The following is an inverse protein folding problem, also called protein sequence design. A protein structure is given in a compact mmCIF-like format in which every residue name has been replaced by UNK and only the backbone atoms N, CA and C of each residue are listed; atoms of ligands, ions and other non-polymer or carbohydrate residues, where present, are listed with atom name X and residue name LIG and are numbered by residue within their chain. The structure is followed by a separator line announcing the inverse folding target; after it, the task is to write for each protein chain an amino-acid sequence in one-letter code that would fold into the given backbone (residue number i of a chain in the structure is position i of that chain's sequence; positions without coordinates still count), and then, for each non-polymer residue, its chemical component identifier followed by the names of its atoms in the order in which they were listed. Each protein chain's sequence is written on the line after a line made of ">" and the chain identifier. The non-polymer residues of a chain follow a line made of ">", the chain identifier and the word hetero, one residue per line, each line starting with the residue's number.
data_IF_810478534805
#
_entry.id   IF_810478534805
#
_cell.length_a   1.000
_cell.length_b   1.000
_cell.length_c   1.000
_cell.angle_alpha   90.00
_cell.angle_beta   90.00
_cell.angle_gamma   90.00
#
_symmetry.space_group_name_H-M   'P 1'
#
loop_
_entity.id
_entity.type
_entity.pdbx_description
1 polymer ?
#
# COMPACT_ATOMS: atom_id res chain seq x y z
N UNK A 1 35.54 25.90 2.79
CA UNK A 1 35.16 23.80 3.87
C UNK A 1 33.64 24.13 3.75
N UNK A 2 33.26 23.99 3.00
CA UNK A 2 31.61 23.98 2.82
C UNK A 2 31.06 22.71 1.81
N UNK A 3 30.99 21.70 2.68
CA UNK A 3 30.81 20.27 1.80
C UNK A 3 29.48 20.50 1.25
N UNK A 4 29.83 19.92 -0.35
CA UNK A 4 28.92 20.28 -1.05
C UNK A 4 28.22 18.77 -0.91
N UNK A 5 27.17 19.14 -1.48
CA UNK A 5 26.00 18.04 -2.55
C UNK A 5 26.01 16.48 -2.13
N UNK A 6 24.58 16.16 -1.37
CA UNK A 6 24.06 15.04 -1.14
C UNK A 6 23.50 14.56 -2.58
N UNK A 7 24.12 13.66 -3.03
CA UNK A 7 24.00 12.27 -3.52
C UNK A 7 22.77 11.97 -3.15
N UNK A 8 21.79 12.06 -4.27
CA UNK A 8 20.89 10.66 -4.01
C UNK A 8 20.28 10.51 -5.57
N UNK A 9 20.80 9.28 -6.40
CA UNK A 9 20.56 8.85 -7.81
C UNK A 9 19.15 9.03 -8.28
N UNK A 10 18.32 9.95 -9.33
CA UNK A 10 17.34 10.04 -9.94
C UNK A 10 17.55 9.27 -11.23
N UNK A 11 17.67 7.94 -11.20
CA UNK A 11 17.67 6.96 -12.38
C UNK A 11 16.03 7.49 -13.29
N UNK A 12 16.24 7.70 -14.31
CA UNK A 12 15.01 8.60 -14.98
C UNK A 12 15.00 7.84 -16.21
N UNK A 13 13.82 6.55 -16.25
CA UNK A 13 13.84 6.05 -17.38
C UNK A 13 12.97 6.40 -17.93
N UNK A 14 13.70 6.42 -19.88
CA UNK A 14 13.26 7.14 -20.60
C UNK A 14 11.80 6.51 -21.69
N UNK A 15 10.88 6.97 -21.82
CA UNK A 15 10.15 6.06 -22.44
C UNK A 15 9.07 4.83 -21.79
N UNK A 16 8.20 5.21 -21.51
CA UNK A 16 7.05 4.24 -21.28
C UNK A 16 5.83 4.75 -20.78
N UNK A 17 4.93 4.35 -21.41
CA UNK A 17 3.37 4.70 -21.01
C UNK A 17 2.81 5.10 -19.90
N UNK A 18 2.57 6.31 -19.57
CA UNK A 18 2.31 6.95 -18.24
C UNK A 18 1.79 5.64 -17.37
N UNK A 19 1.64 4.36 -16.40
CA UNK A 19 1.62 3.46 -15.63
C UNK A 19 1.28 4.67 -14.36
N UNK A 20 0.08 5.60 -14.60
CA UNK A 20 -0.35 5.88 -12.58
C UNK A 20 0.12 4.99 -11.58
N UNK A 21 1.04 4.93 -10.63
CA UNK A 21 1.18 4.04 -9.84
C UNK A 21 -0.02 4.48 -9.27
N UNK A 22 -0.70 3.09 -9.04
CA UNK A 22 -2.36 3.01 -8.43
C UNK A 22 -1.38 2.58 -7.07
N UNK A 23 -1.54 2.80 -6.45
CA UNK A 23 -1.20 2.72 -4.76
C UNK A 23 -1.99 1.92 -4.39
N UNK A 24 -1.61 0.20 -4.38
CA UNK A 24 -2.20 -0.66 -5.14
C UNK A 24 -3.38 -1.14 -3.30
N UNK A 25 -4.44 -1.38 -3.26
CA UNK A 25 -5.15 -1.91 -2.02
C UNK A 25 -4.79 -2.77 -1.45
N UNK A 26 -4.46 -2.46 -0.10
CA UNK A 26 -3.82 -3.73 1.10
C UNK A 26 -4.86 -4.66 1.29
N UNK A 27 -4.89 -6.03 1.25
CA UNK A 27 -6.31 -6.31 1.71
C UNK A 27 -5.24 -7.48 3.22
N UNK A 28 -6.42 -7.04 4.01
CA UNK A 28 -5.91 -8.00 5.61
C UNK A 28 -7.01 -9.25 5.36
N UNK A 29 -6.29 -10.60 5.82
CA UNK A 29 -7.13 -11.61 6.10
C UNK A 29 -6.54 -12.67 7.89
N UNK A 30 -7.53 -12.60 8.58
CA UNK A 30 -7.29 -12.59 9.57
C UNK A 30 -8.17 -14.13 10.40
N UNK A 31 -7.61 -15.14 9.99
CA UNK A 31 -8.61 -16.43 10.08
C UNK A 31 -8.05 -16.60 11.81
N UNK A 32 -8.80 -17.33 12.07
CA UNK A 32 -8.94 -17.70 13.75
C UNK A 32 -9.71 -19.42 13.65
N UNK A 33 -9.54 -19.82 14.97
CA UNK A 33 -10.47 -21.07 14.87
C UNK A 33 -12.06 -21.27 14.49
N UNK A 34 -12.61 -19.90 14.75
CA UNK A 34 -14.32 -19.50 14.29
C UNK A 34 -14.61 -18.60 13.78
N UNK A 35 -13.90 -17.98 13.24
CA UNK A 35 -13.96 -16.80 12.55
C UNK A 35 -12.90 -16.17 11.66
N UNK A 36 -13.61 -16.09 10.45
CA UNK A 36 -12.63 -15.11 9.43
C UNK A 36 -12.81 -13.84 9.66
N UNK A 37 -11.88 -12.68 9.34
CA UNK A 37 -12.01 -11.33 9.61
C UNK A 37 -10.96 -10.52 7.89
N UNK A 38 -12.10 -9.91 7.76
CA UNK A 38 -11.22 -9.02 6.24
C UNK A 38 -11.37 -7.93 6.57
N UNK A 39 -9.99 -6.93 5.80
CA UNK A 39 -10.32 -5.54 6.00
C UNK A 39 -9.35 -5.44 4.58
N UNK A 40 -9.80 -4.23 4.05
CA UNK A 40 -9.07 -3.83 2.84
C UNK A 40 -9.16 -2.21 3.55
N UNK A 41 -7.62 -1.74 2.75
CA UNK A 41 -6.95 -0.61 2.95
C UNK A 41 -6.49 -0.13 1.98
N UNK A 42 -7.25 1.30 1.86
CA UNK A 42 -6.54 2.25 0.63
C UNK A 42 -5.41 2.78 1.38
N UNK A 43 -4.42 3.27 0.97
CA UNK A 43 -3.22 4.29 1.60
C UNK A 43 -3.56 5.86 0.28
N UNK A 44 -3.58 6.57 1.15
CA UNK A 44 -3.84 8.01 0.70
C UNK A 44 -3.47 9.29 1.89
N UNK A 45 -2.50 9.68 0.85
CA UNK A 45 -1.37 11.03 1.90
C UNK A 45 -0.85 10.59 3.04
N UNK A 46 -0.54 9.22 2.91
CA UNK A 46 1.02 8.95 3.96
C UNK A 46 -0.35 8.08 5.01
N UNK A 47 -1.54 8.08 5.06
CA UNK A 47 -2.09 7.43 6.26
C UNK A 47 -2.74 6.04 5.64
N UNK A 48 -3.56 5.18 6.39
CA UNK A 48 -4.46 3.97 5.66
C UNK A 48 -5.48 4.40 5.97
N UNK A 49 -6.64 4.25 5.24
CA UNK A 49 -7.89 4.57 5.16
C UNK A 49 -8.66 2.70 4.57
N UNK A 50 -9.60 2.50 6.00
CA UNK A 50 -10.93 1.77 5.68
C UNK A 50 -11.59 1.38 4.55
N UNK A 51 -11.35 0.86 3.41
CA UNK A 51 -12.18 0.66 2.12
C UNK A 51 -13.56 -0.11 2.76
N UNK A 52 -12.71 -1.39 3.31
CA UNK A 52 -14.07 -2.50 3.19
C UNK A 52 -13.68 -3.78 4.92
N UNK A 53 -15.02 -3.67 5.48
CA UNK A 53 -14.58 -4.90 6.75
C UNK A 53 -15.55 -6.16 6.15
N UNK A 54 -15.17 -6.67 7.19
CA UNK A 54 -15.65 -7.81 7.41
C UNK A 54 -15.74 -9.25 7.90
N UNK A 55 -16.69 -9.93 8.97
CA UNK A 55 -16.78 -11.14 9.71
C UNK A 55 -17.56 -12.24 8.99
N UNK A 56 -16.91 -13.09 8.85
CA UNK A 56 -17.88 -14.64 8.67
C UNK A 56 -17.72 -15.71 9.58
N UNK A 57 -18.14 -16.07 9.77
CA UNK A 57 -18.61 -17.18 10.81
C UNK A 57 -17.36 -18.95 10.00
N UNK A 58 -16.81 -19.44 10.79
CA UNK A 58 -16.60 -20.46 10.26
C UNK A 58 -17.83 -21.45 10.29
N UNK A 59 -18.14 -22.61 10.01
CA UNK A 59 -18.66 -24.00 10.01
C UNK A 59 -18.26 -24.42 11.54
#
# INVERSE_FOLDING_TARGET
>A
MVALMGHTEKCKAVFGVLRKNRQGSRVGIDISSTTVKLLELSESNGGYRVEAYSVASLP
#
